data_IF_079385806176
#
_entry.id   IF_079385806176
#
_cell.length_a   1.000
_cell.length_b   1.000
_cell.length_c   1.000
_cell.angle_alpha   90.00
_cell.angle_beta   90.00
_cell.angle_gamma   90.00
#
_symmetry.space_group_name_H-M   'P 1'
#
loop_
_entity.id
_entity.type
_entity.pdbx_description
1 polymer ?
#
# COMPACT_ATOMS: atom_id res chain seq x y z
N UNK A 1 -17.25 -42.99 -71.61
CA UNK A 1 -16.21 -43.34 -71.54
C UNK A 1 -16.04 -41.96 -71.10
N UNK A 2 -16.35 -41.91 -69.71
CA UNK A 2 -14.70 -41.61 -68.30
C UNK A 2 -14.05 -40.79 -68.55
N UNK A 3 -14.18 -39.76 -67.98
CA UNK A 3 -13.96 -39.62 -66.30
C UNK A 3 -14.11 -37.87 -66.08
N UNK A 4 -14.31 -37.73 -64.88
CA UNK A 4 -14.08 -36.48 -63.73
C UNK A 4 -12.44 -36.20 -63.50
N UNK A 5 -11.93 -35.32 -63.15
CA UNK A 5 -11.24 -35.50 -62.38
C UNK A 5 -11.56 -34.10 -61.03
N UNK A 6 -11.83 -34.70 -59.80
CA UNK A 6 -11.72 -33.31 -58.28
C UNK A 6 -10.17 -33.41 -58.24
N UNK A 7 -10.21 -31.91 -57.94
CA UNK A 7 -9.43 -31.40 -57.09
C UNK A 7 -10.03 -31.43 -55.62
N UNK A 8 -8.80 -32.07 -55.04
CA UNK A 8 -8.93 -32.59 -53.59
C UNK A 8 -8.29 -31.32 -52.83
N UNK A 9 -8.76 -30.67 -52.29
CA UNK A 9 -8.44 -29.38 -51.14
C UNK A 9 -7.89 -30.53 -50.01
N UNK A 10 -5.84 -30.89 -49.69
CA UNK A 10 -5.39 -31.34 -48.87
C UNK A 10 -5.67 -30.53 -47.74
N UNK A 11 -6.59 -30.68 -46.64
CA UNK A 11 -6.20 -29.65 -45.58
C UNK A 11 -5.12 -30.53 -44.82
N UNK A 12 -3.99 -29.46 -44.61
CA UNK A 12 -2.99 -29.20 -44.06
C UNK A 12 -2.99 -29.22 -42.54
N UNK A 13 -3.00 -30.31 -41.67
CA UNK A 13 -3.26 -29.93 -40.60
C UNK A 13 -1.86 -29.15 -39.83
N UNK A 14 -1.41 -28.03 -39.78
CA UNK A 14 -0.42 -27.62 -39.15
C UNK A 14 -0.81 -27.77 -37.87
N UNK A 15 0.65 -28.61 -37.60
CA UNK A 15 1.10 -29.06 -35.95
C UNK A 15 1.94 -27.71 -35.07
N UNK A 16 2.44 -27.03 -35.78
CA UNK A 16 2.51 -25.97 -35.54
C UNK A 16 1.75 -24.40 -34.81
N UNK A 17 -0.04 -25.20 -34.88
CA UNK A 17 -0.95 -23.93 -34.31
C UNK A 17 -0.90 -24.53 -33.00
N UNK A 18 -0.76 -25.96 -32.38
CA UNK A 18 -1.26 -26.46 -31.31
C UNK A 18 0.29 -25.74 -29.80
N UNK A 19 1.22 -25.81 -30.42
CA UNK A 19 2.32 -25.69 -29.62
C UNK A 19 2.51 -23.61 -28.94
N UNK A 20 1.74 -22.94 -29.77
CA UNK A 20 2.05 -21.75 -29.65
C UNK A 20 0.81 -21.19 -28.51
N UNK A 21 -0.06 -22.04 -27.79
CA UNK A 21 -1.22 -21.48 -27.54
C UNK A 21 -0.57 -22.25 -25.56
N UNK A 22 0.34 -22.90 -25.72
CA UNK A 22 0.86 -23.90 -24.40
C UNK A 22 2.15 -23.07 -23.56
N UNK A 23 2.56 -22.44 -24.44
CA UNK A 23 3.91 -21.33 -23.76
C UNK A 23 3.19 -20.54 -23.41
N UNK A 24 2.56 -19.37 -24.30
CA UNK A 24 2.26 -18.42 -23.26
C UNK A 24 1.80 -18.29 -21.90
N UNK A 25 1.13 -19.47 -21.05
CA UNK A 25 0.73 -19.12 -20.04
C UNK A 25 1.66 -19.47 -18.88
N UNK A 26 2.89 -20.61 -19.29
CA UNK A 26 3.62 -20.63 -18.24
C UNK A 26 4.82 -19.81 -17.67
N UNK A 27 4.73 -18.81 -19.19
CA UNK A 27 5.44 -17.47 -18.88
C UNK A 27 4.61 -16.33 -17.43
N UNK A 28 3.28 -15.93 -17.94
CA UNK A 28 2.73 -15.63 -17.42
C UNK A 28 2.44 -15.85 -15.68
N UNK A 29 2.42 -16.81 -15.57
CA UNK A 29 2.32 -17.37 -13.94
C UNK A 29 3.42 -17.44 -13.67
N UNK A 30 4.51 -17.82 -14.04
CA UNK A 30 5.73 -17.91 -13.21
C UNK A 30 6.16 -15.98 -13.34
N UNK A 31 6.09 -15.22 -14.04
CA UNK A 31 6.10 -13.68 -13.88
C UNK A 31 5.46 -13.36 -12.45
N UNK A 32 3.65 -13.67 -12.68
CA UNK A 32 3.19 -13.75 -11.23
C UNK A 32 3.96 -14.13 -9.85
N UNK A 33 4.41 -15.09 -10.15
CA UNK A 33 4.64 -16.13 -8.74
C UNK A 33 5.75 -15.04 -8.25
N UNK A 34 7.16 -14.62 -9.01
CA UNK A 34 7.72 -13.73 -9.25
C UNK A 34 7.69 -12.53 -8.25
N UNK A 35 7.03 -11.82 -9.02
CA UNK A 35 6.12 -10.54 -8.30
C UNK A 35 5.38 -10.74 -7.32
N UNK A 36 4.85 -12.27 -6.65
CA UNK A 36 4.54 -11.90 -5.52
C UNK A 36 5.74 -12.25 -4.52
N UNK A 37 6.48 -13.21 -4.91
CA UNK A 37 7.74 -12.90 -4.01
C UNK A 37 8.47 -12.12 -3.84
N UNK A 38 8.78 -11.34 -4.69
CA UNK A 38 9.81 -10.30 -4.94
C UNK A 38 9.01 -8.67 -3.40
N UNK A 39 7.73 -8.82 -3.81
CA UNK A 39 6.91 -8.07 -2.90
C UNK A 39 6.57 -9.12 -1.60
N UNK A 40 6.45 -9.81 -1.49
CA UNK A 40 5.64 -10.41 -0.05
C UNK A 40 7.53 -10.35 0.49
N UNK A 41 8.82 -10.82 -0.17
CA UNK A 41 9.95 -11.31 0.70
C UNK A 41 10.20 -9.42 0.83
N UNK A 42 9.91 -8.18 0.28
CA UNK A 42 10.30 -6.61 0.49
C UNK A 42 9.65 -6.35 2.22
N UNK A 43 8.42 -6.52 1.68
CA UNK A 43 7.37 -6.69 2.92
C UNK A 43 7.69 -7.48 4.53
N UNK A 44 8.47 -7.94 4.37
CA UNK A 44 8.26 -9.51 5.54
C UNK A 44 10.10 -8.95 5.93
N UNK A 45 10.96 -7.92 5.42
CA UNK A 45 11.72 -7.11 5.92
C UNK A 45 10.92 -6.25 6.92
N UNK A 46 9.80 -5.33 7.07
CA UNK A 46 9.38 -4.56 7.78
C UNK A 46 8.72 -5.76 9.29
N UNK A 47 8.06 -6.54 8.70
CA UNK A 47 7.39 -7.74 9.69
C UNK A 47 8.58 -7.93 10.39
N UNK A 48 9.64 -8.50 9.81
CA UNK A 48 10.86 -8.60 11.00
C UNK A 48 11.04 -7.80 11.99
N UNK A 49 11.31 -6.30 11.32
CA UNK A 49 11.90 -5.54 12.20
C UNK A 49 10.71 -5.07 13.54
N UNK A 50 9.21 -5.43 13.35
CA UNK A 50 8.45 -5.57 14.12
C UNK A 50 8.54 -6.56 15.22
N UNK A 51 8.71 -7.97 14.78
CA UNK A 51 8.98 -8.81 15.63
C UNK A 51 10.29 -8.52 16.66
N UNK A 52 11.50 -8.24 16.08
CA UNK A 52 12.78 -7.36 16.78
C UNK A 52 12.05 -6.86 17.86
N UNK A 53 11.80 -5.68 17.43
CA UNK A 53 10.68 -4.35 18.74
C UNK A 53 10.28 -5.35 19.41
N UNK A 54 9.23 -5.46 19.09
CA UNK A 54 8.41 -6.72 20.26
C UNK A 54 9.10 -7.36 20.97
N UNK A 55 10.03 -8.07 20.85
CA UNK A 55 10.86 -9.16 21.67
C UNK A 55 11.82 -8.18 22.36
N UNK A 56 12.35 -6.77 21.53
CA UNK A 56 13.41 -6.15 22.82
C UNK A 56 12.21 -5.60 24.21
N UNK A 57 10.87 -5.09 23.43
CA UNK A 57 9.83 -4.35 24.16
C UNK A 57 9.59 -5.36 25.60
N UNK A 58 9.47 -7.11 25.23
CA UNK A 58 9.09 -7.81 26.37
C UNK A 58 10.05 -8.47 26.90
N UNK A 59 11.36 -8.84 26.57
CA UNK A 59 12.61 -8.94 27.12
C UNK A 59 12.79 -8.81 28.50
N UNK A 60 13.02 -9.77 29.36
CA UNK A 60 12.94 -9.12 30.90
C UNK A 60 11.46 -8.80 31.82
N UNK A 61 10.53 -8.50 30.83
CA UNK A 61 9.33 -8.32 31.81
C UNK A 61 8.60 -9.70 32.97
N UNK A 62 8.44 -9.55 33.64
CA UNK A 62 8.07 -10.68 34.81
C UNK A 62 6.56 -10.52 34.06
N UNK A 63 5.94 -11.98 34.69
CA UNK A 63 4.29 -12.13 34.40
C UNK A 63 3.61 -11.93 32.94
N UNK A 64 4.51 -12.11 32.16
CA UNK A 64 3.77 -12.57 30.69
C UNK A 64 3.09 -14.13 30.65
N UNK A 65 2.21 -13.81 29.79
CA UNK A 65 1.13 -14.62 29.61
C UNK A 65 1.92 -15.57 28.93
N UNK A 66 2.79 -15.17 28.00
CA UNK A 66 4.12 -16.21 27.42
C UNK A 66 5.13 -15.84 27.31
N UNK A 67 6.38 -16.41 26.94
CA UNK A 67 7.79 -16.07 26.66
C UNK A 67 7.81 -14.66 25.79
N UNK A 68 8.54 -13.91 25.62
CA UNK A 68 9.08 -13.07 24.85
C UNK A 68 9.35 -13.26 23.76
N UNK A 69 10.03 -14.65 23.03
CA UNK A 69 10.10 -15.37 21.34
C UNK A 69 8.28 -14.91 21.38
N UNK A 70 7.43 -15.87 22.21
CA UNK A 70 5.91 -16.41 21.43
C UNK A 70 5.16 -15.05 21.13
N UNK A 71 5.15 -14.20 22.10
CA UNK A 71 4.90 -12.83 21.69
C UNK A 71 5.35 -12.08 20.43
N UNK A 72 6.52 -12.32 20.54
CA UNK A 72 7.01 -11.55 19.03
C UNK A 72 6.48 -12.12 17.86
N UNK A 73 6.88 -14.07 17.77
CA UNK A 73 6.58 -14.16 16.66
C UNK A 73 4.77 -14.36 16.47
N UNK A 74 3.84 -14.21 17.26
CA UNK A 74 2.42 -14.21 17.56
C UNK A 74 2.38 -12.36 16.94
N UNK A 75 3.13 -11.72 17.03
CA UNK A 75 2.90 -10.11 16.50
C UNK A 75 3.20 -10.40 14.81
N UNK A 76 3.79 -11.14 14.14
CA UNK A 76 3.82 -11.51 13.30
C UNK A 76 2.87 -12.27 12.76
N UNK A 77 1.77 -13.20 13.13
CA UNK A 77 0.99 -13.55 12.43
C UNK A 77 -0.06 -12.73 11.69
N UNK A 78 -0.93 -11.72 12.26
CA UNK A 78 -1.73 -11.09 11.32
C UNK A 78 -1.06 -10.20 10.37
N UNK A 79 0.12 -9.26 10.12
CA UNK A 79 0.73 -8.49 9.21
C UNK A 79 0.99 -9.61 8.05
N UNK A 80 1.92 -10.57 8.60
CA UNK A 80 2.12 -11.67 7.54
C UNK A 80 1.20 -12.14 6.16
N UNK A 81 -0.09 -12.58 7.22
CA UNK A 81 -1.55 -12.85 6.49
C UNK A 81 -2.07 -11.58 5.64
N UNK A 82 -2.19 -10.41 6.44
CA UNK A 82 -2.54 -9.50 5.62
C UNK A 82 -1.36 -9.22 4.42
N UNK A 83 -0.50 -9.04 4.66
CA UNK A 83 0.62 -8.63 3.57
C UNK A 83 0.90 -9.48 2.14
N UNK A 84 0.39 -11.38 2.91
CA UNK A 84 0.36 -12.28 1.49
C UNK A 84 -1.12 -11.91 0.62
N UNK A 85 -1.70 -11.67 1.63
CA UNK A 85 -3.53 -11.17 0.87
C UNK A 85 -3.72 -9.65 -0.07
N UNK A 86 -2.79 -8.81 0.45
CA UNK A 86 -2.92 -7.46 -0.09
C UNK A 86 -1.53 -7.21 -1.29
N UNK A 87 -0.50 -8.28 -1.21
CA UNK A 87 0.86 -8.37 -2.15
C UNK A 87 -0.13 -9.18 -3.70
N UNK A 88 -1.13 -10.15 -3.00
CA UNK A 88 -1.62 -10.93 -3.93
C UNK A 88 -3.31 -9.84 -4.74
N UNK A 89 -3.72 -8.94 -4.29
CA UNK A 89 -4.91 -7.56 -4.39
C UNK A 89 -3.70 -7.06 -5.08
N UNK A 90 -2.97 -6.48 -4.99
CA UNK A 90 -2.22 -5.45 -5.37
C UNK A 90 -1.92 -5.42 -6.97
N UNK A 91 -0.96 -6.94 -6.53
CA UNK A 91 -0.54 -7.49 -7.84
C UNK A 91 -1.11 -8.14 -9.08
N UNK A 92 -2.43 -8.30 -8.93
CA UNK A 92 -3.79 -8.49 -9.75
C UNK A 92 -4.58 -7.24 -10.06
N UNK A 93 -4.77 -6.17 -8.93
CA UNK A 93 -5.62 -5.24 -8.96
C UNK A 93 -4.85 -3.66 -9.71
N UNK A 94 -3.91 -3.68 -8.96
CA UNK A 94 -2.94 -2.27 -9.11
C UNK A 94 -2.82 -2.21 -11.12
N UNK A 95 -3.06 -2.51 -12.15
CA UNK A 95 -2.37 -2.78 -13.18
C UNK A 95 -3.69 -2.69 -13.92
N UNK A 96 -4.90 -3.19 -13.33
CA UNK A 96 -6.20 -3.08 -13.95
C UNK A 96 -6.68 -1.66 -13.93
N UNK A 97 -5.82 -0.68 -12.59
CA UNK A 97 -6.19 0.82 -12.30
C UNK A 97 -5.52 1.74 -12.73
N UNK A 98 -4.38 1.15 -13.36
CA UNK A 98 -3.25 2.33 -13.92
C UNK A 98 -2.00 2.56 -12.61
N UNK A 99 -2.62 1.75 -11.67
CA UNK A 99 -1.20 1.88 -10.11
C UNK A 99 -0.42 0.84 -10.82
N UNK A 100 1.49 1.14 -10.16
CA UNK A 100 2.48 0.87 -10.47
C UNK A 100 3.57 0.70 -9.47
N UNK A 101 4.24 -0.34 -9.45
CA UNK A 101 5.63 -0.56 -8.81
C UNK A 101 6.77 -0.64 -9.40
N UNK A 102 8.00 -0.30 -9.43
CA UNK A 102 8.76 -0.44 -9.96
C UNK A 102 9.74 -1.71 -9.90
N UNK A 103 9.35 -2.16 -8.46
CA UNK A 103 9.94 -3.62 -8.18
C UNK A 103 9.14 -4.84 -8.89
N UNK A 104 7.65 -4.86 -8.94
CA UNK A 104 6.71 -5.29 -9.94
C UNK A 104 7.03 -5.15 -11.32
N UNK A 105 7.78 -4.00 -11.85
CA UNK A 105 7.69 -4.14 -13.37
C UNK A 105 9.22 -4.30 -13.28
N UNK A 106 9.97 -4.52 -12.77
CA UNK A 106 11.69 -4.79 -12.62
C UNK A 106 11.46 -6.49 -13.21
N UNK A 107 10.34 -7.17 -12.52
CA UNK A 107 10.25 -8.77 -12.84
C UNK A 107 9.55 -9.12 -14.58
N UNK A 108 9.09 -8.46 -14.93
CA UNK A 108 8.62 -8.15 -16.16
C UNK A 108 9.21 -7.78 -17.06
N UNK A 109 9.55 -6.48 -16.85
CA UNK A 109 10.90 -5.92 -18.44
C UNK A 109 11.91 -5.65 -17.51
N UNK A 110 12.98 -6.60 -16.23
CA UNK A 110 14.23 -6.73 -16.44
C UNK A 110 14.93 -4.85 -16.01
N UNK A 111 13.88 -3.87 -15.48
CA UNK A 111 13.83 -2.60 -15.28
C UNK A 111 14.59 -2.40 -14.29
N UNK A 112 15.75 -1.63 -14.54
CA UNK A 112 16.29 -0.89 -13.23
C UNK A 112 15.64 -0.11 -12.24
N UNK A 113 15.22 -0.60 -10.86
CA UNK A 113 14.53 0.32 -9.84
C UNK A 113 14.81 1.48 -9.29
N UNK A 114 16.33 1.34 -9.39
CA UNK A 114 17.19 2.53 -8.79
C UNK A 114 16.81 4.49 -9.75
N UNK A 115 17.68 4.24 -10.90
CA UNK A 115 16.51 5.03 -11.88
C UNK A 115 15.84 5.67 -12.27
N UNK A 116 14.37 4.74 -11.92
CA UNK A 116 13.25 4.99 -12.29
C UNK A 116 12.93 5.80 -11.07
N UNK A 117 12.94 5.54 -9.63
CA UNK A 117 12.80 6.01 -8.28
C UNK A 117 13.88 7.68 -8.19
N UNK A 118 15.14 7.71 -9.02
CA UNK A 118 15.72 8.93 -9.11
C UNK A 118 14.70 9.91 -10.03
N UNK A 119 14.10 9.73 -10.79
CA UNK A 119 13.51 10.49 -11.28
C UNK A 119 12.19 10.98 -10.22
N UNK A 120 11.78 10.30 -9.20
CA UNK A 120 10.64 10.64 -8.42
C UNK A 120 10.92 11.12 -6.89
N UNK A 121 12.21 11.01 -6.62
CA UNK A 121 12.66 11.62 -5.31
C UNK A 121 12.52 12.49 -4.91
N UNK A 122 12.55 13.89 -5.48
CA UNK A 122 12.57 15.42 -5.12
C UNK A 122 11.10 15.33 -4.43
N UNK A 123 10.09 14.78 -5.48
CA UNK A 123 8.47 15.03 -4.89
C UNK A 123 8.33 14.24 -3.59
N UNK A 124 9.25 12.44 -3.99
CA UNK A 124 8.59 11.93 -2.85
C UNK A 124 9.06 12.46 -1.47
N UNK A 125 10.41 13.13 -1.51
CA UNK A 125 10.75 13.57 -0.05
C UNK A 125 10.26 14.99 0.34
N UNK A 126 9.70 15.61 -0.79
CA UNK A 126 8.74 17.14 -0.45
C UNK A 126 7.42 16.91 0.39
N UNK A 127 6.97 16.24 -0.46
CA UNK A 127 5.56 15.93 -0.19
C UNK A 127 5.91 14.55 1.76
N UNK A 128 6.73 14.13 1.58
CA UNK A 128 7.13 13.92 2.82
C UNK A 128 7.79 14.27 3.91
N UNK A 129 8.65 15.24 3.48
CA UNK A 129 8.60 16.54 4.67
C UNK A 129 7.59 17.52 4.81
N UNK A 130 6.94 17.82 3.94
CA UNK A 130 5.92 18.65 4.17
C UNK A 130 4.84 18.38 4.84
N UNK A 131 4.42 17.06 4.80
CA UNK A 131 3.37 16.08 5.75
C UNK A 131 4.07 16.31 7.29
N UNK A 132 5.40 16.16 7.51
CA UNK A 132 6.10 16.27 8.46
C UNK A 132 5.44 17.64 9.10
N UNK A 133 5.98 18.46 8.66
CA UNK A 133 5.18 19.90 8.81
C UNK A 133 4.25 20.07 9.59
N UNK A 134 3.65 19.74 8.57
CA UNK A 134 1.68 19.63 9.21
C UNK A 134 1.59 19.14 9.90
N UNK A 135 1.63 17.78 10.05
CA UNK A 135 1.75 17.02 11.30
C UNK A 135 2.13 17.73 12.75
N UNK A 136 3.60 18.38 12.60
CA UNK A 136 3.68 18.86 13.70
C UNK A 136 3.00 20.35 13.96
N UNK A 137 2.57 21.07 13.33
CA UNK A 137 1.80 22.28 13.05
C UNK A 137 0.27 21.88 13.91
N UNK A 138 0.20 20.51 13.35
CA UNK A 138 -1.84 20.00 13.31
C UNK A 138 -1.31 19.58 15.09
N UNK A 139 -0.33 19.31 14.86
CA UNK A 139 -0.42 18.52 16.59
C UNK A 139 0.25 19.87 17.69
N UNK A 140 0.86 20.76 17.23
CA UNK A 140 0.94 21.99 18.46
C UNK A 140 -0.66 22.64 18.59
N UNK A 141 -1.01 22.59 17.54
CA UNK A 141 -2.36 23.63 17.34
C UNK A 141 -3.46 22.31 18.68
N UNK A 142 -3.28 21.21 18.72
CA UNK A 142 -4.26 19.80 18.79
C UNK A 142 -4.09 20.82 20.99
N UNK A 143 -2.45 20.14 20.77
CA UNK A 143 -2.31 20.52 22.46
C UNK A 143 -2.74 22.31 23.05
N UNK A 144 -2.89 22.95 21.86
CA UNK A 144 -3.46 24.37 22.35
C UNK A 144 -5.05 24.02 23.15
N UNK A 145 -5.45 23.51 22.35
CA UNK A 145 -6.79 23.45 22.25
C UNK A 145 -7.27 22.39 23.42
N UNK A 146 -6.95 21.27 23.58
CA UNK A 146 -7.33 19.98 24.29
C UNK A 146 -6.12 19.94 25.60
N UNK A 147 -5.12 20.57 25.35
CA UNK A 147 -4.09 20.66 26.86
C UNK A 147 -3.15 19.31 26.19
N UNK A 148 -2.03 19.58 26.85
CA UNK A 148 -0.88 18.20 26.74
C UNK A 148 -1.29 17.43 27.04
N UNK A 149 -1.44 16.00 26.14
CA UNK A 149 -1.87 14.53 26.42
C UNK A 149 -1.03 13.80 26.78
N UNK A 150 0.17 14.08 26.43
CA UNK A 150 1.69 13.64 27.40
C UNK A 150 1.12 13.07 28.15
N UNK A 151 0.97 11.59 28.62
CA UNK A 151 0.74 11.18 30.01
C UNK A 151 2.01 11.59 30.55
N UNK A 152 2.16 12.07 31.74
CA UNK A 152 3.33 12.44 32.49
C UNK A 152 4.20 10.96 32.56
N UNK A 153 5.20 10.80 31.87
CA UNK A 153 5.76 9.16 31.60
C UNK A 153 7.06 9.84 32.60
N UNK A 154 7.50 9.48 33.67
CA UNK A 154 8.47 9.23 34.47
C UNK A 154 10.08 8.73 33.81
N UNK A 155 9.84 8.88 32.76
CA UNK A 155 11.38 8.42 31.36
C UNK A 155 11.96 9.31 31.50
N UNK A 156 13.47 9.14 31.91
CA UNK A 156 14.45 9.75 31.60
C UNK A 156 14.24 10.30 30.10
N UNK A 157 15.17 11.20 30.02
CA UNK A 157 15.54 12.08 28.04
C UNK A 157 16.04 11.09 27.91
N UNK A 158 17.68 10.30 28.11
CA UNK A 158 18.04 9.12 27.82
C UNK A 158 17.62 7.59 27.11
N UNK A 159 16.51 7.24 28.25
CA UNK A 159 15.94 6.24 28.08
C UNK A 159 15.10 6.75 26.93
N UNK A 160 14.35 7.77 26.60
CA UNK A 160 13.51 8.33 25.90
C UNK A 160 14.22 8.15 24.30
N UNK A 161 15.16 9.05 24.39
CA UNK A 161 15.87 9.04 22.98
C UNK A 161 16.86 7.49 22.92
N UNK A 162 17.01 6.80 23.89
CA UNK A 162 17.45 5.49 22.89
C UNK A 162 15.99 4.19 22.73
N UNK A 163 14.53 4.65 23.08
CA UNK A 163 13.76 3.79 22.45
C UNK A 163 13.34 4.99 21.07
N UNK A 164 13.74 6.21 21.40
CA UNK A 164 13.11 7.00 20.07
C UNK A 164 14.08 6.05 19.05
N UNK A 165 15.61 6.05 18.76
CA UNK A 165 16.62 5.13 18.07
C UNK A 165 16.35 3.80 17.87
N UNK A 166 15.66 3.30 18.87
CA UNK A 166 15.43 1.65 18.51
C UNK A 166 13.82 1.58 17.52
N UNK A 167 13.09 2.76 18.16
CA UNK A 167 12.27 2.77 16.88
C UNK A 167 12.26 2.88 15.16
N UNK A 168 13.17 3.53 15.08
CA UNK A 168 13.87 3.81 13.78
C UNK A 168 13.78 2.67 12.46
N UNK A 169 14.02 1.26 12.78
CA UNK A 169 14.19 0.52 11.83
C UNK A 169 12.71 -0.04 12.17
N UNK A 170 11.89 0.10 12.71
CA UNK A 170 10.35 0.11 12.54
C UNK A 170 9.58 1.04 12.18
N UNK A 171 10.13 1.87 11.82
CA UNK A 171 9.38 3.04 11.39
C UNK A 171 9.47 3.06 9.29
N UNK A 172 10.98 2.81 9.82
CA UNK A 172 11.57 2.91 8.06
C UNK A 172 11.18 1.51 6.76
N UNK A 173 11.30 0.18 7.65
CA UNK A 173 11.18 -0.69 7.70
C UNK A 173 9.26 -1.21 7.46
N UNK A 174 8.73 -1.10 8.86
CA UNK A 174 7.62 -1.34 8.68
C UNK A 174 6.51 -0.28 8.03
N UNK A 175 6.92 0.59 8.55
CA UNK A 175 6.18 1.99 8.43
C UNK A 175 6.38 2.30 6.65
N UNK A 176 7.28 2.44 6.14
CA UNK A 176 8.20 2.91 4.95
C UNK A 176 7.82 1.56 3.84
N UNK A 177 7.77 0.62 4.10
CA UNK A 177 7.76 -0.48 3.02
C UNK A 177 6.39 -1.46 3.81
N UNK A 178 6.13 -2.15 4.42
CA UNK A 178 4.98 -3.25 4.52
C UNK A 178 3.90 -2.38 5.09
N UNK A 179 3.42 -1.29 5.37
CA UNK A 179 2.57 -0.21 5.46
C UNK A 179 1.89 -0.15 3.93
N UNK A 180 3.14 0.53 3.05
CA UNK A 180 2.47 0.83 1.85
C UNK A 180 2.47 -0.73 0.91
N UNK A 181 3.15 -1.38 1.49
CA UNK A 181 2.39 -2.50 0.58
C UNK A 181 0.75 -2.92 1.04
N UNK A 182 0.44 -2.97 2.28
CA UNK A 182 -0.95 -3.44 2.84
C UNK A 182 -1.90 -2.57 2.11
N UNK A 183 -1.53 -1.20 2.40
CA UNK A 183 -2.61 -0.05 2.57
C UNK A 183 -2.40 0.31 0.64
N UNK A 184 -1.25 0.77 0.46
CA UNK A 184 -1.91 1.74 -1.21
C UNK A 184 -1.42 0.42 -2.15
N UNK A 185 -0.62 -0.68 -2.33
CA UNK A 185 -0.30 -1.93 -3.33
C UNK A 185 -1.83 -3.00 -2.86
N UNK A 186 -2.15 -3.38 -1.75
CA UNK A 186 -2.95 -4.22 -1.18
C UNK A 186 -4.23 -2.89 -1.60
N UNK A 187 -5.30 -2.44 -0.28
CA UNK A 187 -6.54 -2.32 0.02
C UNK A 187 -7.00 -1.16 -0.92
N UNK A 188 -6.03 -0.27 -1.43
CA UNK A 188 -6.23 0.90 -2.13
C UNK A 188 -6.27 1.07 -3.79
N UNK A 189 -5.96 0.06 -4.25
CA UNK A 189 -5.75 -0.43 -5.52
C UNK A 189 -7.00 -1.60 -5.63
N UNK A 190 -7.93 -2.29 -4.73
CA UNK A 190 -9.24 -2.87 -4.72
C UNK A 190 -9.55 -1.74 -4.03
N UNK A 191 -9.88 -0.96 -3.30
CA UNK A 191 -11.31 0.23 -3.12
C UNK A 191 -11.03 0.74 -4.20
N UNK A 192 -10.51 1.46 -4.87
CA UNK A 192 -10.22 2.38 -6.47
C UNK A 192 -11.25 0.70 -7.11
N UNK A 193 -10.41 -0.20 -7.47
CA UNK A 193 -11.10 -1.12 -8.54
C UNK A 193 -12.67 -1.25 -8.10
N UNK A 194 -13.39 -1.50 -7.11
CA UNK A 194 -14.79 -1.70 -6.68
C UNK A 194 -15.09 -0.55 -6.93
N UNK A 195 -14.87 0.65 -6.65
CA UNK A 195 -15.46 1.61 -7.11
C UNK A 195 -15.78 1.94 -8.35
N UNK A 196 -14.54 1.74 -9.01
CA UNK A 196 -14.94 1.67 -10.72
C UNK A 196 -15.24 0.80 -10.98
N UNK A 197 -15.45 -0.31 -10.93
CA UNK A 197 -16.84 -1.27 -10.95
C UNK A 197 -18.05 -1.07 -10.70
N UNK A 198 -18.15 -0.49 -9.76
CA UNK A 198 -19.29 0.19 -9.58
C UNK A 198 -20.22 0.93 -10.19
N UNK A 199 -19.45 2.16 -9.91
CA UNK A 199 -19.26 3.10 -11.54
C UNK A 199 -20.03 2.81 -12.81
N UNK A 200 -18.98 1.79 -13.03
CA UNK A 200 -19.71 1.43 -14.25
C UNK A 200 -20.71 0.71 -14.46
N UNK A 201 -21.19 -0.34 -13.55
CA UNK A 201 -22.66 -0.96 -13.30
C UNK A 201 -23.19 0.05 -13.65
N UNK A 202 -23.52 1.18 -12.28
CA UNK A 202 -24.99 1.99 -12.42
C UNK A 202 -24.14 3.17 -13.54
N UNK A 203 -23.48 3.28 -13.92
CA UNK A 203 -23.41 3.80 -15.73
C UNK A 203 -24.39 3.32 -16.77
N UNK A 204 -23.68 2.00 -16.63
CA UNK A 204 -24.48 1.13 -17.71
C UNK A 204 -26.29 1.28 -17.94
N UNK A 205 -26.20 0.81 -16.25
CA UNK A 205 -28.08 0.53 -15.89
C UNK A 205 -28.35 2.00 -16.47
N UNK A 206 -28.27 3.00 -16.58
CA UNK A 206 -28.70 4.53 -16.44
C UNK A 206 -28.61 4.97 -17.97
N UNK A 207 -27.56 4.60 -18.88
CA UNK A 207 -28.09 4.32 -20.41
C UNK A 207 -28.90 3.58 -20.88
N UNK A 208 -29.00 1.92 -20.69
CA UNK A 208 -30.01 1.52 -21.40
C UNK A 208 -31.30 1.29 -20.64
N UNK A 209 -31.63 2.83 -19.54
CA UNK A 209 -32.70 3.35 -19.77
C UNK A 209 -33.02 4.34 -20.89
N UNK A 210 -31.74 4.89 -21.25
CA UNK A 210 -32.09 6.24 -22.01
C UNK A 210 -31.94 5.51 -23.54
N UNK A 211 -31.51 4.60 -23.89
CA UNK A 211 -31.04 4.08 -25.28
C UNK A 211 -32.19 3.22 -25.77
N UNK A 212 -33.72 3.31 -25.28
CA UNK A 212 -34.85 2.61 -25.95
C UNK A 212 -35.46 3.96 -27.00
N UNK A 213 -35.04 4.53 -27.37
CA UNK A 213 -35.28 5.71 -28.43
C UNK A 213 -34.59 5.87 -29.88
N UNK A 214 -33.74 5.01 -30.33
CA UNK A 214 -32.87 5.34 -31.43
C UNK A 214 -31.95 3.77 -32.00
N UNK A 215 -31.98 3.65 -33.08
CA UNK A 215 -31.67 2.73 -33.75
C UNK A 215 -30.60 3.36 -34.51
N UNK A 216 -29.34 2.87 -34.69
CA UNK A 216 -28.38 3.14 -35.79
C UNK A 216 -26.83 2.40 -35.10
N UNK A 217 -26.24 1.78 -36.03
CA UNK A 217 -24.93 1.44 -35.64
C UNK A 217 -24.13 0.68 -35.05
N UNK A 218 -23.71 -0.58 -35.02
CA UNK A 218 -23.02 -1.53 -33.83
C UNK A 218 -21.33 -1.18 -33.21
N UNK A 219 -21.59 -0.86 -32.02
CA UNK A 219 -20.31 -0.47 -31.21
C UNK A 219 -19.07 -0.84 -31.70
N UNK A 220 -17.71 -0.37 -32.10
CA UNK A 220 -16.79 -1.13 -32.10
C UNK A 220 -16.36 -1.35 -30.06
N UNK A 221 -15.51 -2.34 -29.70
CA UNK A 221 -16.06 -3.20 -28.70
C UNK A 221 -14.96 -1.53 -28.07
N UNK A 222 -15.81 -1.04 -26.65
CA UNK A 222 -15.66 -0.15 -25.72
C UNK A 222 -14.48 -0.59 -25.14
N UNK A 223 -13.08 -0.47 -25.15
CA UNK A 223 -12.36 0.06 -24.25
C UNK A 223 -12.65 0.55 -22.95
N UNK A 224 -12.82 -0.81 -22.19
CA UNK A 224 -13.03 -0.29 -20.60
C UNK A 224 -11.99 0.83 -20.35
N UNK A 225 -13.25 1.97 -20.07
CA UNK A 225 -12.89 3.46 -19.71
C UNK A 225 -11.78 2.92 -18.21
N UNK A 226 -10.71 3.29 -18.25
CA UNK A 226 -10.32 3.84 -17.19
C UNK A 226 -10.58 4.69 -15.95
N UNK A 227 -10.46 4.06 -14.63
CA UNK A 227 -11.46 5.17 -13.71
C UNK A 227 -10.93 6.52 -13.43
N UNK A 228 -12.03 7.21 -13.15
CA UNK A 228 -11.45 8.54 -13.32
C UNK A 228 -10.89 8.97 -12.13
N UNK A 229 -10.49 10.51 -11.95
CA UNK A 229 -9.98 11.19 -11.05
C UNK A 229 -10.72 10.88 -9.66
N UNK A 230 -11.76 11.00 -9.64
CA UNK A 230 -12.86 11.54 -8.66
C UNK A 230 -12.84 9.81 -8.19
N UNK A 231 -12.85 8.63 -8.90
CA UNK A 231 -12.85 7.18 -8.37
C UNK A 231 -11.55 6.99 -7.30
N UNK A 232 -10.54 7.50 -8.14
CA UNK A 232 -9.34 7.28 -7.04
C UNK A 232 -9.01 8.01 -6.22
N UNK A 233 -9.30 9.23 -5.58
CA UNK A 233 -9.22 10.39 -4.94
C UNK A 233 -10.16 9.31 -4.08
N UNK A 234 -11.38 9.06 -4.24
CA UNK A 234 -12.38 8.41 -3.05
C UNK A 234 -11.92 7.12 -2.91
N UNK A 235 -11.20 6.04 -3.06
CA UNK A 235 -10.40 4.97 -2.88
C UNK A 235 -9.12 5.67 -2.07
N UNK A 236 -8.54 6.70 -2.54
CA UNK A 236 -6.96 7.13 -1.58
C UNK A 236 -7.87 8.24 -0.11
N UNK A 237 -8.96 8.26 -0.28
CA UNK A 237 -9.71 8.48 1.15
C UNK A 237 -10.12 7.01 1.65
N UNK A 238 -10.73 6.41 0.99
CA UNK A 238 -11.24 5.36 1.96
C UNK A 238 -9.87 4.67 2.45
N UNK A 239 -8.66 4.79 1.74
CA UNK A 239 -7.61 3.97 2.39
C UNK A 239 -7.15 5.07 3.28
N UNK A 240 -6.89 6.25 3.22
CA UNK A 240 -6.44 6.72 4.46
C UNK A 240 -7.08 6.67 5.76
N UNK A 241 -8.83 6.92 5.68
CA UNK A 241 -9.52 6.41 7.01
C UNK A 241 -9.40 5.31 7.41
N UNK A 242 -8.84 4.27 6.47
CA UNK A 242 -8.62 2.78 7.66
C UNK A 242 -7.28 2.70 7.95
N UNK A 243 -6.23 3.54 7.18
CA UNK A 243 -4.86 3.65 7.81
C UNK A 243 -4.83 4.50 9.20
N UNK A 244 -5.67 5.61 9.16
CA UNK A 244 -5.82 5.77 10.56
C UNK A 244 -6.82 5.32 11.74
N UNK A 245 -7.27 4.30 11.42
CA UNK A 245 -8.15 3.08 12.07
C UNK A 245 -7.07 2.42 12.15
N UNK A 246 -6.49 1.85 11.70
CA UNK A 246 -5.12 0.55 11.82
C UNK A 246 -4.22 1.51 12.55
N UNK A 247 -3.89 1.77 13.32
CA UNK A 247 -2.98 2.92 14.20
C UNK A 247 -4.12 2.64 15.78
N UNK A 248 -5.74 2.66 15.79
CA UNK A 248 -6.24 2.56 17.29
C UNK A 248 -5.61 1.63 17.89
N UNK A 249 -5.38 0.09 17.39
CA UNK A 249 -4.76 -0.74 18.02
C UNK A 249 -3.61 -0.13 19.12
N UNK A 250 -2.43 0.18 18.50
CA UNK A 250 -1.43 0.60 18.85
C UNK A 250 -1.68 1.98 19.67
N UNK A 251 -2.26 2.58 19.88
CA UNK A 251 -3.17 4.06 20.90
C UNK A 251 -3.41 2.71 21.97
N UNK A 252 -4.22 1.83 21.98
CA UNK A 252 -5.14 1.45 22.74
C UNK A 252 -4.31 0.13 23.68
N UNK A 253 -2.89 0.03 22.93
CA UNK A 253 -2.22 -0.93 24.14
C UNK A 253 -1.50 -0.05 24.59
N UNK A 254 -1.20 1.68 24.61
CA UNK A 254 -0.50 1.99 25.80
C UNK A 254 -1.21 2.79 26.82
N UNK A 255 -2.82 2.25 26.70
CA UNK A 255 -3.50 2.76 27.77
C UNK A 255 -5.30 3.22 27.23
N UNK A 256 -5.83 3.30 28.03
CA UNK A 256 -7.08 4.02 27.53
C UNK A 256 -7.25 5.74 27.05
N UNK A 257 -7.59 6.18 26.11
CA UNK A 257 -7.57 7.04 24.98
C UNK A 257 -9.03 7.90 25.42
N UNK A 258 -9.08 9.10 25.22
CA UNK A 258 -9.84 9.61 25.60
C UNK A 258 -10.52 10.24 23.59
N UNK A 259 -11.51 10.79 23.50
CA UNK A 259 -12.19 10.49 22.34
C UNK A 259 -11.57 12.14 21.87
N UNK A 260 -10.80 13.06 22.11
CA UNK A 260 -9.99 13.71 21.46
C UNK A 260 -8.41 12.76 20.99
N UNK A 261 -7.97 12.38 21.87
CA UNK A 261 -6.90 11.33 20.96
C UNK A 261 -6.69 10.43 20.01
N UNK A 262 -8.02 10.15 20.14
CA UNK A 262 -9.02 8.91 19.02
C UNK A 262 -8.76 9.73 17.78
N UNK A 263 -9.67 10.93 17.82
CA UNK A 263 -9.89 11.42 16.27
C UNK A 263 -8.26 12.15 16.38
N UNK A 264 -7.95 12.73 16.85
CA UNK A 264 -6.44 13.23 16.54
C UNK A 264 -5.67 11.94 15.48
N UNK A 265 -5.71 10.80 16.43
CA UNK A 265 -4.93 9.89 15.82
C UNK A 265 -5.38 9.29 14.49
N UNK A 266 -6.91 9.53 14.30
CA UNK A 266 -7.36 8.94 13.16
C UNK A 266 -6.61 9.99 11.90
N UNK A 267 -7.11 11.37 12.31
CA UNK A 267 -6.70 12.50 11.68
C UNK A 267 -5.61 12.81 11.16
N UNK A 268 -4.12 12.44 11.56
CA UNK A 268 -2.97 12.78 11.46
C UNK A 268 -2.61 11.69 10.53
N UNK A 269 -3.16 10.46 10.91
CA UNK A 269 -2.62 8.99 9.53
C UNK A 269 -3.23 9.29 9.03
N UNK A 270 -4.39 9.89 8.98
CA UNK A 270 -5.02 10.39 7.47
C UNK A 270 -4.75 11.35 6.46
N UNK A 271 -4.59 12.51 7.05
CA UNK A 271 -3.02 13.38 6.76
C UNK A 271 -2.02 12.41 5.50
N UNK A 272 -1.60 11.68 6.42
CA UNK A 272 -0.46 11.36 5.74
C UNK A 272 -0.84 10.11 4.43
N UNK A 273 -2.02 9.06 4.98
CA UNK A 273 -2.62 7.84 3.97
C UNK A 273 -2.80 8.50 2.73
N UNK A 274 -3.49 9.99 2.99
CA UNK A 274 -3.93 11.23 1.90
C UNK A 274 -2.65 11.20 0.68
N UNK A 275 -1.72 12.01 1.46
CA UNK A 275 -0.44 12.70 0.77
C UNK A 275 0.20 11.35 -0.12
N UNK A 276 0.70 9.97 1.05
CA UNK A 276 1.02 9.40 -0.02
C UNK A 276 0.53 8.27 -0.95
N UNK A 277 -1.27 7.84 -0.82
CA UNK A 277 -1.74 7.81 -1.47
C UNK A 277 -2.16 8.47 -3.16
N UNK A 278 -1.69 9.94 -2.82
CA UNK A 278 -1.38 10.34 -3.74
C UNK A 278 -0.21 10.04 -4.61
N UNK A 279 0.83 10.23 -3.67
CA UNK A 279 2.31 9.94 -4.38
C UNK A 279 2.01 8.48 -5.38
N UNK A 280 1.22 7.60 -4.69
CA UNK A 280 1.07 5.73 -5.03
C UNK A 280 0.44 6.23 -6.38
N UNK A 281 -0.37 6.76 -6.42
CA UNK A 281 -1.25 7.12 -7.77
C UNK A 281 -0.56 7.86 -9.14
N UNK A 282 0.21 9.09 -8.61
CA UNK A 282 0.88 10.07 -9.81
C UNK A 282 2.37 9.13 -9.84
N UNK A 283 3.12 8.67 -9.21
CA UNK A 283 4.45 8.11 -9.17
C UNK A 283 4.34 6.55 -9.62
N UNK A 284 4.49 6.14 -8.25
CA UNK A 284 4.88 4.74 -7.96
C UNK A 284 4.75 3.99 -6.59
N UNK A 285 4.81 2.99 -6.15
CA UNK A 285 4.89 2.27 -4.66
C UNK A 285 5.87 2.42 -4.12
N UNK A 286 7.08 2.73 -4.82
CA UNK A 286 8.59 3.21 -4.51
C UNK A 286 8.19 4.31 -4.07
N UNK A 287 8.13 5.60 -4.56
CA UNK A 287 7.75 6.88 -4.39
C UNK A 287 6.62 6.74 -3.03
N UNK A 288 6.01 6.35 -2.98
CA UNK A 288 4.86 6.39 -1.92
C UNK A 288 6.16 5.99 -0.48
N UNK A 289 6.18 4.75 -0.91
CA UNK A 289 7.57 4.38 0.20
C UNK A 289 8.79 5.12 1.04
N UNK A 290 9.25 6.00 0.31
CA UNK A 290 10.00 7.15 0.27
C UNK A 290 9.55 8.42 0.69
N UNK A 291 8.66 8.59 0.33
CA UNK A 291 7.72 9.41 1.04
C UNK A 291 7.66 9.50 2.37
N UNK A 292 6.81 8.23 3.08
CA UNK A 292 6.90 8.07 3.74
C UNK A 292 8.44 7.40 4.88
N UNK A 293 9.10 6.73 4.41
CA UNK A 293 10.69 7.65 5.11
C UNK A 293 10.94 8.40 5.20
N UNK A 294 10.89 9.42 4.16
CA UNK A 294 11.14 11.09 4.26
C UNK A 294 10.42 11.51 5.74
N UNK A 295 9.16 11.22 5.75
CA UNK A 295 8.33 11.84 6.59
C UNK A 295 9.17 11.78 8.06
N UNK A 296 9.19 10.02 8.55
CA UNK A 296 9.89 9.58 9.83
C UNK A 296 11.39 10.21 9.88
N UNK A 297 12.04 10.60 8.44
CA UNK A 297 13.56 11.13 8.48
C UNK A 297 13.56 12.44 9.00
N UNK A 298 12.02 13.16 9.27
CA UNK A 298 12.09 14.22 9.16
C UNK A 298 11.40 14.39 11.15
N UNK A 299 10.62 13.84 11.31
CA UNK A 299 9.74 13.18 12.79
C UNK A 299 11.11 12.85 13.98
N UNK A 300 11.62 11.91 13.60
CA UNK A 300 12.61 11.56 14.52
C UNK A 300 13.34 12.69 15.06
N UNK A 301 14.33 13.24 14.12
CA UNK A 301 15.29 14.87 14.85
C UNK A 301 14.38 15.44 15.47
N UNK A 302 13.25 15.83 15.11
CA UNK A 302 12.25 16.90 15.49
C UNK A 302 12.06 15.84 17.38
N UNK A 303 11.24 14.76 17.01
CA UNK A 303 10.98 14.42 18.27
C UNK A 303 12.52 14.13 19.59
N UNK A 304 13.62 13.88 18.73
CA UNK A 304 14.96 14.27 19.77
C UNK A 304 14.86 15.27 19.98
N UNK A 305 14.52 16.65 19.68
CA UNK A 305 15.02 17.60 20.24
C UNK A 305 14.07 18.32 20.92
N UNK A 306 12.25 17.81 21.08
CA UNK A 306 11.43 17.92 21.81
C UNK A 306 11.88 17.38 23.36
N UNK A 307 12.22 16.25 23.03
CA UNK A 307 12.54 15.17 23.98
C UNK A 307 13.63 15.76 25.10
N UNK A 308 14.69 16.82 24.43
CA UNK A 308 16.19 17.34 24.94
C UNK A 308 15.60 18.54 26.02
N UNK A 309 14.33 19.17 25.55
CA UNK A 309 13.86 20.72 25.94
C UNK A 309 12.87 20.57 26.40
N UNK A 310 11.99 19.31 26.93
CA UNK A 310 10.70 19.23 27.27
C UNK A 310 11.43 18.74 28.72
#
# INVERSE_FOLDING_TARGET
MSSTAASATSGSDDPDRRDHAATGSGDRDTILLQQLAVLFGLGLLGVGALVATTYVQYRGRANLPFSPEILALLSALVPTILLAVAVVLGTVLAPRVGFRSHVADRVETGSRVLPKLAGEWRVAVAVGGGLGVVVILLDFGFQSVFGSITTTSTVSPDAALLALAGSIPLRVLYGGITEELLLRWGFMSLAVWLLWKLAGVVGAVGRRGRDTGGGGDGPSAPTAPAPTSAVVWAGILIAAVAFGLGHLPTLFALGPASFPVVGRTILLNAILGTGFGWLFWRRSLEAAMLGHVAFHALIVPVSAVVILVG
#
